data_IF_528837671729
#
_entry.id   IF_528837671729
#
_cell.length_a   1.000
_cell.length_b   1.000
_cell.length_c   1.000
_cell.angle_alpha   90.00
_cell.angle_beta   90.00
_cell.angle_gamma   90.00
#
_symmetry.space_group_name_H-M   'P 1'
#
loop_
_entity.id
_entity.type
_entity.pdbx_description
1 polymer ?
#
# COMPACT_ATOMS: atom_id res chain seq x y z
N UNK A 1 8.13 25.68 15.23
CA UNK A 1 8.28 24.35 14.98
C UNK A 1 8.56 23.78 13.59
N UNK A 2 9.25 22.57 13.21
CA UNK A 2 9.51 22.14 12.24
C UNK A 2 7.66 21.78 11.66
N UNK A 3 7.31 21.28 10.54
CA UNK A 3 6.25 20.53 10.06
C UNK A 3 5.83 19.59 10.70
N UNK A 4 4.60 18.98 11.29
CA UNK A 4 4.22 17.90 11.77
C UNK A 4 4.14 16.80 10.36
N UNK A 5 5.14 15.69 10.27
CA UNK A 5 4.91 14.36 9.10
C UNK A 5 4.02 13.62 9.88
N UNK A 6 3.08 13.23 8.96
CA UNK A 6 1.97 11.90 8.96
C UNK A 6 2.33 11.40 7.67
N UNK A 7 2.40 10.18 7.52
CA UNK A 7 3.03 9.00 6.84
C UNK A 7 2.06 7.83 6.65
N UNK A 8 0.80 7.77 5.77
CA UNK A 8 0.60 6.14 5.74
C UNK A 8 1.09 5.18 4.39
N UNK A 9 1.16 4.01 4.64
CA UNK A 9 1.57 3.32 3.35
C UNK A 9 1.90 1.80 3.75
N UNK A 10 1.32 1.35 2.17
CA UNK A 10 1.04 0.22 2.31
C UNK A 10 2.20 -0.54 0.63
N UNK A 11 2.26 -1.44 1.06
CA UNK A 11 3.64 -2.51 0.28
C UNK A 11 3.31 -3.69 0.51
N UNK A 12 3.97 -4.73 -0.34
CA UNK A 12 3.89 -6.74 -0.35
C UNK A 12 5.46 -6.82 0.00
N UNK A 13 5.42 -6.64 1.15
CA UNK A 13 6.89 -7.41 2.05
C UNK A 13 7.67 -8.22 1.09
N UNK A 14 8.71 -8.05 0.86
CA UNK A 14 9.50 -8.70 -0.10
C UNK A 14 9.82 -10.58 0.88
N UNK A 15 9.70 -10.64 2.21
CA UNK A 15 9.69 -11.68 2.94
C UNK A 15 8.38 -12.56 2.88
N UNK A 16 7.26 -11.97 2.21
CA UNK A 16 5.99 -12.74 1.71
C UNK A 16 6.58 -13.85 0.66
N UNK A 17 7.32 -12.98 -0.30
CA UNK A 17 7.25 -13.96 -1.47
C UNK A 17 8.85 -14.74 -1.42
N UNK A 18 9.25 -15.68 -2.46
CA UNK A 18 9.98 -16.48 -2.71
C UNK A 18 10.48 -16.43 -3.94
N UNK A 19 12.22 -17.05 -4.26
CA UNK A 19 12.40 -16.92 -5.96
C UNK A 19 11.48 -17.84 -6.54
N UNK A 20 10.91 -17.66 -7.79
CA UNK A 20 10.15 -18.49 -8.58
C UNK A 20 10.40 -19.82 -8.60
N UNK A 21 11.73 -20.08 -8.95
CA UNK A 21 12.28 -21.66 -9.17
C UNK A 21 11.77 -22.35 -7.36
N UNK A 22 10.99 -22.00 -6.92
CA UNK A 22 10.94 -22.54 -5.42
C UNK A 22 9.21 -23.02 -5.17
N UNK A 23 8.74 -22.53 -6.18
CA UNK A 23 7.28 -22.87 -6.33
C UNK A 23 7.31 -23.99 -7.47
N UNK A 24 8.48 -24.31 -7.63
CA UNK A 24 8.52 -25.63 -9.18
C UNK A 24 9.27 -26.71 -8.87
N UNK A 25 10.72 -26.55 -7.77
CA UNK A 25 11.60 -27.18 -7.54
C UNK A 25 10.91 -28.34 -7.09
N UNK A 26 10.03 -28.74 -6.24
CA UNK A 26 9.31 -29.82 -5.60
C UNK A 26 7.85 -30.35 -6.23
N UNK A 27 7.85 -29.91 -7.32
CA UNK A 27 6.13 -30.53 -7.52
C UNK A 27 6.16 -31.81 -8.22
N UNK A 28 5.81 -32.33 -8.36
CA UNK A 28 5.45 -34.02 -8.83
C UNK A 28 6.60 -34.27 -10.00
N UNK A 29 6.14 -33.31 -10.64
CA UNK A 29 6.19 -33.71 -12.39
C UNK A 29 7.63 -32.84 -12.82
N UNK A 30 8.25 -32.12 -11.96
CA UNK A 30 9.17 -31.37 -12.37
C UNK A 30 10.38 -31.92 -12.69
N UNK A 31 11.08 -33.38 -12.10
CA UNK A 31 12.04 -34.19 -12.77
C UNK A 31 11.96 -34.63 -13.88
N UNK A 32 10.53 -34.90 -14.24
CA UNK A 32 10.03 -35.26 -15.68
C UNK A 32 9.70 -34.53 -16.35
N UNK A 33 10.06 -33.24 -16.78
CA UNK A 33 9.64 -32.68 -17.85
C UNK A 33 10.91 -32.32 -18.88
N UNK A 34 9.91 -32.64 -19.99
CA UNK A 34 10.97 -33.10 -20.71
C UNK A 34 12.32 -31.64 -21.51
N UNK A 35 11.60 -30.73 -21.11
CA UNK A 35 12.77 -29.27 -21.15
C UNK A 35 13.07 -29.01 -19.58
N UNK A 36 13.34 -29.55 -18.81
CA UNK A 36 13.91 -29.20 -17.56
C UNK A 36 14.91 -28.16 -17.28
N UNK A 37 15.89 -28.41 -18.47
CA UNK A 37 17.05 -27.61 -18.43
C UNK A 37 16.93 -25.59 -18.57
N UNK A 38 16.05 -25.85 -19.62
CA UNK A 38 15.79 -24.62 -20.21
C UNK A 38 15.00 -24.36 -19.52
N UNK A 39 14.05 -24.61 -18.96
CA UNK A 39 12.80 -24.15 -17.65
C UNK A 39 12.63 -23.28 -16.57
N UNK A 40 14.32 -24.03 -15.87
CA UNK A 40 15.16 -24.19 -14.57
C UNK A 40 16.15 -23.19 -15.66
N UNK A 41 16.73 -23.03 -16.08
CA UNK A 41 17.66 -21.64 -16.73
C UNK A 41 16.59 -20.12 -16.59
N UNK A 42 15.29 -20.39 -17.22
CA UNK A 42 14.43 -19.33 -17.16
C UNK A 42 13.94 -18.68 -16.10
N UNK A 43 13.83 -19.94 -14.72
CA UNK A 43 13.34 -19.42 -13.33
C UNK A 43 14.70 -19.00 -13.27
N UNK A 44 15.25 -19.24 -13.10
CA UNK A 44 17.03 -18.70 -12.12
C UNK A 44 17.56 -17.02 -12.50
N UNK A 45 17.02 -17.04 -14.05
CA UNK A 45 17.08 -15.55 -14.76
C UNK A 45 16.12 -14.78 -14.27
N UNK A 46 15.05 -15.32 -14.03
CA UNK A 46 14.08 -14.28 -13.31
C UNK A 46 14.14 -13.74 -12.27
N UNK A 47 15.01 -14.85 -11.31
CA UNK A 47 15.30 -14.56 -9.55
C UNK A 47 16.14 -13.93 -9.61
N UNK A 48 17.31 -14.19 -10.52
CA UNK A 48 18.60 -12.84 -10.50
C UNK A 48 18.06 -11.65 -10.78
N UNK A 49 17.44 -11.29 -11.08
CA UNK A 49 16.72 -9.50 -11.22
C UNK A 49 16.30 -9.20 -9.45
N UNK A 50 16.29 -10.15 -8.52
CA UNK A 50 16.00 -9.40 -6.91
C UNK A 50 14.64 -9.11 -6.77
N UNK A 51 13.84 -9.94 -7.09
CA UNK A 51 12.37 -9.62 -7.19
C UNK A 51 12.38 -11.16 -6.53
N UNK A 52 11.76 -11.28 -5.07
CA UNK A 52 10.46 -12.25 -4.96
C UNK A 52 9.37 -12.26 -5.41
N UNK A 53 8.51 -13.50 -5.60
CA UNK A 53 7.47 -13.78 -6.10
C UNK A 53 6.08 -14.23 -5.57
N UNK A 54 5.58 -13.58 -5.64
CA UNK A 54 3.73 -14.13 -5.21
C UNK A 54 2.85 -14.76 -6.08
N UNK A 55 1.98 -15.64 -5.88
CA UNK A 55 1.11 -16.19 -6.92
C UNK A 55 0.13 -14.91 -6.92
N UNK A 56 -0.12 -14.57 -8.20
CA UNK A 56 -1.48 -13.52 -8.47
C UNK A 56 -2.96 -14.13 -7.91
N UNK A 57 -3.67 -13.15 -7.54
CA UNK A 57 -5.08 -13.14 -6.87
C UNK A 57 -5.41 -13.98 -8.01
N UNK A 58 -6.25 -15.31 -7.44
CA UNK A 58 -6.41 -16.05 -8.04
C UNK A 58 -5.77 -17.54 -8.70
N UNK A 59 -4.53 -17.46 -7.85
CA UNK A 59 -4.15 -18.65 -6.96
C UNK A 59 -3.46 -19.81 -8.44
N UNK A 60 -2.84 -20.90 -8.07
CA UNK A 60 -2.82 -21.27 -9.20
C UNK A 60 -3.53 -22.21 -10.63
N UNK A 61 -4.68 -21.11 -10.84
CA UNK A 61 -5.45 -21.21 -11.99
C UNK A 61 -4.69 -19.81 -13.01
N UNK A 62 -3.89 -18.76 -12.52
CA UNK A 62 -3.21 -18.22 -13.33
C UNK A 62 -2.15 -18.44 -14.04
N UNK A 63 -1.57 -19.25 -13.68
CA UNK A 63 -0.21 -19.70 -13.34
C UNK A 63 0.91 -18.28 -13.45
N UNK A 64 0.23 -17.08 -13.06
CA UNK A 64 1.27 -15.78 -13.09
C UNK A 64 1.86 -15.28 -11.52
N UNK A 65 2.54 -15.02 -11.61
CA UNK A 65 3.50 -14.39 -10.02
C UNK A 65 3.16 -12.88 -10.73
N UNK A 66 3.60 -12.09 -9.40
CA UNK A 66 3.85 -10.92 -8.97
C UNK A 66 5.05 -10.62 -8.47
N UNK A 67 5.83 -9.59 -8.57
CA UNK A 67 6.99 -9.29 -7.80
C UNK A 67 6.54 -8.70 -6.60
N UNK A 68 7.15 -8.94 -5.07
CA UNK A 68 6.74 -7.97 -4.34
C UNK A 68 7.61 -6.61 -4.19
N UNK A 69 7.08 -5.84 -3.46
CA UNK A 69 8.09 -4.99 -3.02
C UNK A 69 9.79 -5.02 -2.80
N UNK A 70 10.45 -4.36 -2.65
CA UNK A 70 12.04 -4.86 -2.36
C UNK A 70 12.56 -4.32 -0.97
N UNK A 71 11.53 -4.20 -0.19
CA UNK A 71 11.34 -3.69 1.40
C UNK A 71 10.83 -4.86 2.56
N UNK A 72 11.09 -5.04 4.18
CA UNK A 72 10.26 -5.89 4.24
C UNK A 72 9.80 -4.41 5.33
N UNK A 73 8.79 -4.35 6.72
CA UNK A 73 8.14 -4.35 7.67
C UNK A 73 9.59 -3.75 8.82
N UNK A 74 9.34 -2.52 9.11
CA UNK A 74 10.49 -2.28 10.12
C UNK A 74 12.25 -1.96 8.87
N UNK A 75 11.86 -2.11 7.71
CA UNK A 75 13.14 -1.57 7.22
C UNK A 75 13.65 -0.04 7.85
N UNK A 76 14.76 0.02 7.55
CA UNK A 76 15.20 1.88 8.60
C UNK A 76 14.91 2.65 7.51
N UNK A 77 15.27 2.29 6.35
CA UNK A 77 14.47 3.53 5.28
C UNK A 77 13.07 3.38 5.43
N UNK A 78 12.88 4.81 5.88
CA UNK A 78 11.50 5.93 5.55
C UNK A 78 11.01 5.97 4.28
N UNK A 79 11.53 5.81 2.90
CA UNK A 79 11.57 5.62 2.04
C UNK A 79 11.14 4.31 1.15
N UNK A 80 9.75 4.34 0.48
CA UNK A 80 9.71 2.87 0.22
C UNK A 80 9.29 2.90 -1.55
N UNK A 81 9.28 2.12 -2.04
CA UNK A 81 8.25 1.69 -3.06
C UNK A 81 7.30 1.35 -2.68
N UNK A 82 6.07 2.13 -2.27
CA UNK A 82 4.67 2.44 -2.06
C UNK A 82 3.98 1.69 -3.06
N UNK A 83 3.52 1.26 -2.73
CA UNK A 83 2.12 0.74 -3.46
C UNK A 83 0.74 1.32 -3.16
N UNK A 84 0.30 2.03 -2.21
CA UNK A 84 -0.45 2.90 -2.16
C UNK A 84 -0.69 3.89 -0.95
N UNK A 85 -0.67 4.99 -0.70
CA UNK A 85 -0.11 5.86 0.78
C UNK A 85 -0.12 7.08 0.38
N UNK A 86 0.19 8.11 1.37
CA UNK A 86 0.01 9.52 1.47
C UNK A 86 0.95 10.08 2.34
N UNK A 87 1.82 11.36 2.16
CA UNK A 87 2.74 11.73 3.06
C UNK A 87 2.52 13.47 3.05
N UNK A 88 1.69 13.22 4.54
CA UNK A 88 1.78 14.98 5.01
C UNK A 88 2.62 15.59 5.40
N UNK A 89 2.61 17.12 5.42
CA UNK A 89 3.09 17.87 6.00
C UNK A 89 2.23 19.21 6.78
N UNK A 90 2.16 19.05 7.85
CA UNK A 90 1.31 20.06 8.62
C UNK A 90 1.97 21.18 9.74
N UNK A 91 1.87 22.19 9.17
CA UNK A 91 2.27 23.33 9.43
C UNK A 91 1.12 23.46 11.16
N UNK A 92 2.03 23.56 12.56
CA UNK A 92 1.46 23.61 13.77
C UNK A 92 0.57 24.72 13.73
N UNK A 93 0.43 25.64 13.09
CA UNK A 93 0.22 26.94 13.11
C UNK A 93 -1.42 26.97 12.32
N UNK A 94 -1.40 25.80 10.94
CA UNK A 94 -2.60 26.14 10.50
C UNK A 94 -3.66 25.18 11.15
N UNK A 95 -3.60 24.15 12.38
CA UNK A 95 -4.32 23.68 13.03
C UNK A 95 -5.48 24.67 13.09
N UNK A 96 -6.87 24.60 12.92
CA UNK A 96 -7.77 25.10 12.67
C UNK A 96 -8.23 26.25 11.80
N UNK A 97 -7.55 26.08 10.88
CA UNK A 97 -7.58 27.22 10.09
C UNK A 97 -7.18 26.85 8.37
N UNK A 98 -6.78 25.65 8.24
CA UNK A 98 -6.79 25.06 7.11
C UNK A 98 -7.94 25.42 5.87
N UNK A 99 -7.45 25.60 4.34
CA UNK A 99 -8.18 26.23 4.07
C UNK A 99 -7.63 25.11 2.12
N UNK A 100 -8.64 25.24 1.47
CA UNK A 100 -7.87 24.03 0.55
C UNK A 100 -7.13 24.38 -0.92
N UNK A 101 -6.59 26.21 -0.54
CA UNK A 101 -5.31 26.57 -0.83
C UNK A 101 -3.77 25.72 0.00
N UNK A 102 -3.69 25.60 1.19
CA UNK A 102 -2.65 24.46 1.80
C UNK A 102 -2.90 23.35 1.65
N UNK A 103 -1.12 23.07 0.32
CA UNK A 103 -1.21 22.00 0.03
C UNK A 103 -0.31 21.29 1.19
N UNK A 104 -1.29 20.35 2.08
CA UNK A 104 -1.20 19.35 2.78
C UNK A 104 -0.46 17.91 2.31
N UNK A 105 -0.17 17.62 0.96
CA UNK A 105 0.34 16.74 0.33
C UNK A 105 1.61 17.19 -0.11
N UNK A 106 2.47 16.49 0.06
CA UNK A 106 3.89 16.02 -0.79
C UNK A 106 3.68 14.98 -1.63
N UNK A 107 3.97 15.48 -2.84
CA UNK A 107 3.96 14.36 -4.09
C UNK A 107 4.78 14.63 -4.63
N UNK A 108 5.65 13.37 -5.09
CA UNK A 108 6.69 14.25 -6.36
C UNK A 108 5.35 13.65 -7.50
N UNK A 109 5.87 14.24 -8.82
CA UNK A 109 5.10 14.37 -9.70
C UNK A 109 5.94 13.13 -10.82
N UNK A 110 5.31 11.93 -10.91
CA UNK A 110 6.03 11.04 -11.77
C UNK A 110 6.06 11.96 -13.30
N UNK A 111 7.11 11.37 -14.52
CA UNK A 111 7.78 11.90 -15.44
C UNK A 111 6.51 11.58 -16.46
N UNK A 112 5.12 10.94 -16.49
CA UNK A 112 4.40 11.19 -17.55
C UNK A 112 3.61 12.33 -17.65
N UNK A 113 3.46 12.74 -16.15
CA UNK A 113 2.22 14.00 -15.42
C UNK A 113 1.24 13.32 -15.52
N UNK A 114 1.12 11.75 -14.59
CA UNK A 114 0.72 11.37 -13.39
C UNK A 114 1.29 11.69 -11.98
N UNK A 115 0.99 12.15 -10.77
CA UNK A 115 1.48 12.89 -9.71
C UNK A 115 1.63 14.05 -9.68
N UNK A 116 1.02 14.73 -8.84
CA UNK A 116 0.71 16.12 -8.66
C UNK A 116 0.06 16.65 -7.09
N UNK A 117 -0.36 17.86 -7.12
CA UNK A 117 -1.32 17.84 -5.74
C UNK A 117 -2.12 17.32 -5.19
N UNK A 118 -2.12 16.10 -4.38
CA UNK A 118 -3.10 15.06 -3.85
C UNK A 118 -2.87 13.95 -4.74
N UNK A 119 -2.21 13.51 -5.14
CA UNK A 119 -2.12 12.42 -6.25
C UNK A 119 -1.42 11.22 -5.37
N UNK A 120 -2.11 9.83 -5.55
CA UNK A 120 -1.42 8.55 -4.85
C UNK A 120 0.03 8.24 -4.88
N UNK A 121 0.39 7.15 -4.57
CA UNK A 121 1.71 6.69 -4.83
C UNK A 121 1.39 5.54 -5.03
N UNK A 122 1.67 4.77 -6.97
CA UNK A 122 1.83 3.65 -7.04
C UNK A 122 3.26 3.40 -7.57
N UNK A 123 4.06 1.79 -7.33
CA UNK A 123 5.25 1.69 -7.63
C UNK A 123 5.16 1.35 -8.74
N UNK A 124 6.01 0.80 -9.55
CA UNK A 124 5.51 -0.25 -11.10
C UNK A 124 5.33 -1.78 -10.32
N UNK A 125 4.10 -2.29 -10.81
CA UNK A 125 4.43 -3.40 -10.57
C UNK A 125 4.94 -4.72 -11.93
N UNK A 126 5.35 -5.47 -10.91
CA UNK A 126 5.92 -6.43 -11.94
C UNK A 126 5.37 -7.77 -11.69
N UNK A 127 5.16 -8.73 -13.66
CA UNK A 127 4.46 -9.96 -13.28
C UNK A 127 5.04 -10.79 -14.37
N UNK A 128 5.47 -12.11 -14.08
CA UNK A 128 5.80 -13.38 -15.23
C UNK A 128 4.56 -14.76 -15.34
N UNK A 129 4.77 -15.49 -16.17
CA UNK A 129 4.24 -16.09 -16.04
C UNK A 129 5.22 -17.97 -16.35
N UNK A 130 4.48 -18.50 -15.49
CA UNK A 130 5.24 -19.96 -15.26
C UNK A 130 4.59 -20.84 -15.05
N UNK A 131 4.56 -22.52 -15.18
CA UNK A 131 3.90 -23.50 -15.58
C UNK A 131 4.45 -24.51 -15.94
N UNK A 132 3.93 -25.81 -15.27
CA UNK A 132 4.54 -26.84 -15.91
C UNK A 132 2.96 -27.32 -16.40
N UNK A 133 2.59 -27.65 -17.79
CA UNK A 133 2.17 -27.90 -19.00
C UNK A 133 1.86 -29.53 -19.17
N UNK A 134 1.01 -30.38 -18.99
CA UNK A 134 0.91 -31.95 -19.41
C UNK A 134 -0.03 -31.83 -20.57
N UNK A 135 0.70 -32.51 -21.33
CA UNK A 135 -0.19 -33.20 -22.62
C UNK A 135 0.36 -34.29 -23.26
N UNK A 136 -0.62 -34.93 -23.72
CA UNK A 136 -1.10 -36.45 -23.78
C UNK A 136 -0.34 -37.09 -25.13
N UNK A 137 0.48 -37.64 -25.05
CA UNK A 137 1.44 -38.21 -26.11
C UNK A 137 0.49 -38.23 -27.39
N UNK A 138 -0.54 -39.01 -27.75
CA UNK A 138 -1.16 -38.88 -28.67
C UNK A 138 -3.04 -38.86 -28.37
N UNK A 139 -3.96 -38.69 -29.08
CA UNK A 139 -5.23 -38.77 -29.20
C UNK A 139 -6.01 -40.47 -29.88
N UNK A 140 -6.43 -41.00 -29.53
CA UNK A 140 -7.17 -42.57 -29.76
C UNK A 140 -8.45 -42.07 -30.03
N UNK A 141 -8.44 -42.53 -31.74
CA UNK A 141 -9.95 -42.22 -31.98
C UNK A 141 -10.61 -43.23 -31.77
N UNK A 142 -11.63 -43.19 -31.30
CA UNK A 142 -12.90 -44.31 -30.97
C UNK A 142 -13.45 -44.44 -32.05
N UNK A 143 -13.37 -43.97 -33.35
CA UNK A 143 -14.54 -43.47 -34.14
C UNK A 143 -15.68 -42.79 -33.86
N UNK A 144 -16.18 -42.05 -32.70
CA UNK A 144 -16.79 -41.38 -32.06
C UNK A 144 -16.53 -40.53 -31.24
N UNK A 145 -15.21 -40.09 -30.70
CA UNK A 145 -14.84 -39.03 -30.49
C UNK A 145 -12.94 -39.39 -30.62
N UNK A 146 -12.15 -38.42 -29.86
CA UNK A 146 -10.96 -38.37 -29.68
C UNK A 146 -10.84 -38.61 -28.42
N UNK A 147 -10.06 -39.75 -28.07
CA UNK A 147 -9.76 -39.66 -26.26
C UNK A 147 -8.17 -39.69 -26.42
N UNK A 148 -7.86 -38.91 -25.17
CA UNK A 148 -6.45 -38.75 -24.84
C UNK A 148 -5.98 -40.16 -24.19
N UNK A 149 -4.50 -40.84 -24.69
CA UNK A 149 -3.84 -41.56 -24.65
C UNK A 149 -3.58 -41.60 -22.95
N UNK A 150 -3.15 -42.65 -22.23
CA UNK A 150 -2.73 -42.94 -20.84
C UNK A 150 -1.39 -42.11 -19.98
N UNK A 151 -0.86 -42.08 -20.97
CA UNK A 151 0.89 -41.35 -21.54
C UNK A 151 0.69 -39.37 -21.53
N UNK A 152 1.44 -39.54 -20.76
CA UNK A 152 1.73 -38.01 -20.87
C UNK A 152 3.32 -37.45 -21.03
N UNK A 153 3.17 -36.32 -21.78
CA UNK A 153 4.80 -35.56 -21.80
C UNK A 153 4.49 -34.42 -20.88
N UNK A 154 5.47 -33.89 -19.96
CA UNK A 154 5.62 -32.71 -19.24
C UNK A 154 6.62 -31.91 -20.00
N UNK A 155 5.62 -30.17 -19.96
CA UNK A 155 6.55 -29.33 -20.76
C UNK A 155 6.80 -28.10 -19.73
N UNK A 156 8.03 -27.55 -19.38
CA UNK A 156 7.50 -26.55 -18.60
C UNK A 156 7.85 -25.14 -19.44
N UNK A 157 7.03 -24.45 -19.16
CA UNK A 157 6.30 -23.13 -19.72
C UNK A 157 7.02 -22.06 -19.03
N UNK A 158 7.64 -20.85 -18.99
CA UNK A 158 8.01 -19.73 -18.61
C UNK A 158 8.41 -18.70 -19.68
N UNK A 159 7.79 -17.53 -19.42
CA UNK A 159 7.85 -16.19 -20.34
C UNK A 159 9.16 -15.68 -19.49
N UNK A 160 9.79 -15.26 -21.13
CA UNK A 160 11.43 -14.99 -20.87
C UNK A 160 11.19 -13.44 -20.34
N UNK A 161 10.38 -12.76 -20.38
CA UNK A 161 10.10 -11.10 -19.90
C UNK A 161 8.90 -11.21 -19.01
N UNK A 162 9.56 -9.89 -17.85
CA UNK A 162 9.16 -9.59 -16.92
C UNK A 162 7.95 -8.45 -17.53
N UNK A 163 7.17 -8.81 -17.35
CA UNK A 163 5.99 -7.69 -17.62
C UNK A 163 5.76 -6.42 -16.53
N UNK A 164 5.81 -5.39 -16.93
CA UNK A 164 5.95 -3.85 -16.20
C UNK A 164 5.03 -3.26 -16.83
N UNK A 165 3.90 -2.82 -15.09
CA UNK A 165 2.50 -2.37 -15.12
C UNK A 165 2.48 -1.48 -14.32
N UNK A 166 1.92 0.13 -14.17
CA UNK A 166 1.72 0.88 -12.84
C UNK A 166 0.27 0.28 -12.98
N UNK A 167 -0.50 0.69 -11.50
CA UNK A 167 -1.97 0.59 -11.78
C UNK A 167 -2.80 2.13 -12.25
N UNK A 168 -3.94 1.84 -12.80
CA UNK A 168 -4.71 3.28 -12.75
C UNK A 168 -5.10 3.77 -10.95
N UNK A 169 -3.95 4.79 -10.97
CA UNK A 169 -4.49 5.45 -9.66
C UNK A 169 -5.41 6.71 -9.88
N UNK A 170 -6.29 6.79 -9.15
CA UNK A 170 -7.45 7.85 -8.72
C UNK A 170 -6.52 8.80 -7.93
N UNK A 171 -7.10 9.99 -8.08
CA UNK A 171 -6.45 11.32 -7.00
C UNK A 171 -6.82 10.31 -5.32
N UNK A 172 -6.14 11.19 -4.38
CA UNK A 172 -6.44 10.78 -3.07
C UNK A 172 -7.78 11.49 -2.58
N UNK A 173 -8.95 11.01 -2.29
CA UNK A 173 -10.19 11.70 -1.41
C UNK A 173 -9.36 12.62 0.05
N UNK A 174 -9.35 13.96 -0.68
CA UNK A 174 -9.36 14.82 0.50
C UNK A 174 -10.63 15.76 1.08
N UNK A 175 -11.17 15.50 2.25
CA UNK A 175 -11.43 16.50 2.82
C UNK A 175 -10.93 16.78 4.38
N UNK A 176 -11.06 18.04 4.73
CA UNK A 176 -10.68 18.73 5.52
C UNK A 176 -12.14 19.43 6.67
N UNK A 177 -12.11 19.97 7.84
CA UNK A 177 -13.22 20.14 8.19
C UNK A 177 -12.22 20.90 9.68
N UNK A 178 -12.17 22.35 9.93
CA UNK A 178 -11.88 22.97 10.77
C UNK A 178 -13.01 23.26 11.83
N UNK A 179 -12.70 22.86 13.55
CA UNK A 179 -13.80 22.66 14.45
C UNK A 179 -13.11 23.27 15.78
N UNK A 180 -13.68 23.62 16.72
CA UNK A 180 -13.75 24.59 18.15
C UNK A 180 -14.11 22.89 18.87
N UNK A 181 -13.15 22.81 19.84
CA UNK A 181 -13.33 20.92 20.12
C UNK A 181 -12.87 21.08 21.89
N UNK A 182 -12.09 22.36 21.81
CA UNK A 182 -12.44 22.93 23.76
C UNK A 182 -13.38 23.51 24.35
N UNK A 183 -13.16 23.44 25.43
CA UNK A 183 -14.48 24.18 26.08
C UNK A 183 -13.94 25.18 26.15
N UNK A 184 -14.21 26.46 26.29
CA UNK A 184 -13.70 27.57 26.29
C UNK A 184 -14.82 28.53 27.47
N UNK A 185 -14.59 29.26 27.96
CA UNK A 185 -14.75 30.39 28.58
C UNK A 185 -14.70 31.66 28.12
N UNK A 186 -15.83 32.16 27.15
CA UNK A 186 -15.37 33.46 26.76
C UNK A 186 -16.66 34.42 27.12
N UNK A 187 -16.53 35.40 26.57
CA UNK A 187 -18.07 36.94 26.41
C UNK A 187 -18.68 36.49 25.52
N UNK A 188 -19.56 37.08 25.58
CA UNK A 188 -21.08 37.05 24.75
C UNK A 188 -20.37 37.89 23.80
N UNK A 189 -20.14 36.92 22.59
CA UNK A 189 -19.83 38.15 21.00
C UNK A 189 -18.82 37.79 20.92
N UNK A 190 -17.63 37.03 21.85
CA UNK A 190 -16.80 36.68 21.09
C UNK A 190 -15.94 35.62 20.07
N UNK A 191 -15.59 35.66 19.02
CA UNK A 191 -14.87 35.07 17.73
C UNK A 191 -13.95 34.23 18.59
N UNK A 192 -13.94 33.02 18.72
CA UNK A 192 -13.10 31.90 19.13
C UNK A 192 -12.60 31.25 17.81
N UNK A 193 -11.10 31.52 17.66
CA UNK A 193 -10.47 30.69 17.11
C UNK A 193 -10.73 29.12 16.95
N UNK A 194 -11.02 28.46 16.14
CA UNK A 194 -10.78 27.16 15.61
C UNK A 194 -9.64 26.72 16.33
N UNK A 195 -9.68 25.11 17.05
CA UNK A 195 -8.15 25.01 17.64
C UNK A 195 -8.23 23.83 17.37
N UNK A 196 -8.59 22.88 15.98
CA UNK A 196 -8.88 21.59 15.99
C UNK A 196 -9.48 21.73 13.89
N UNK A 197 -8.66 20.72 13.58
CA UNK A 197 -8.91 20.44 12.26
C UNK A 197 -9.07 19.07 12.11
N UNK A 198 -9.88 18.34 11.25
CA UNK A 198 -10.23 16.86 11.36
C UNK A 198 -10.35 17.27 9.64
N UNK A 199 -9.16 15.60 9.19
CA UNK A 199 -8.81 15.50 7.72
C UNK A 199 -9.12 14.08 7.61
N UNK A 200 -10.15 13.97 6.46
CA UNK A 200 -10.68 12.37 5.82
C UNK A 200 -10.13 12.28 4.62
N UNK A 201 -9.46 11.18 4.71
CA UNK A 201 -8.46 10.42 3.50
C UNK A 201 -8.92 8.98 3.16
N UNK A 202 -8.96 9.16 2.04
CA UNK A 202 -9.23 8.24 1.56
C UNK A 202 -8.84 7.72 -0.08
N UNK A 203 -7.92 6.12 0.04
CA UNK A 203 -7.80 5.88 -1.46
C UNK A 203 -8.10 4.32 -1.55
N UNK A 204 -7.85 3.97 -3.13
CA UNK A 204 -8.32 2.87 -3.84
C UNK A 204 -7.61 2.54 -4.95
N UNK A 205 -6.42 1.30 -5.28
CA UNK A 205 -5.67 0.77 -6.41
C UNK A 205 -5.98 -0.37 -6.58
N UNK A 206 -6.05 -0.65 -8.01
CA UNK A 206 -6.21 -2.11 -8.00
C UNK A 206 -4.83 -2.73 -8.14
N UNK A 207 -4.99 -4.07 -8.94
CA UNK A 207 -3.85 -4.79 -8.94
C UNK A 207 -3.71 -5.01 -10.54
N UNK A 208 -2.62 -4.06 -11.04
CA UNK A 208 -2.32 -3.81 -12.78
C UNK A 208 -2.33 -4.82 -13.64
N UNK A 209 -2.26 -6.16 -13.43
CA UNK A 209 -2.48 -7.03 -14.06
C UNK A 209 -3.44 -8.07 -13.69
N UNK A 210 -4.39 -8.36 -12.54
CA UNK A 210 -5.87 -8.58 -12.23
C UNK A 210 -6.88 -7.87 -12.00
N UNK A 211 -7.12 -6.43 -12.88
CA UNK A 211 -8.10 -5.78 -13.52
C UNK A 211 -8.73 -6.93 -14.61
N UNK A 212 -10.54 -6.95 -14.39
CA UNK A 212 -10.78 -6.37 -12.74
C UNK A 212 -11.36 -7.19 -12.10
N UNK A 213 -10.45 -9.20 -12.15
CA UNK A 213 -11.09 -9.87 -11.26
C UNK A 213 -10.29 -10.10 -10.30
N UNK A 214 -9.49 -9.19 -9.85
CA UNK A 214 -8.73 -8.80 -8.21
C UNK A 214 -9.84 -7.66 -7.46
N UNK A 215 -10.25 -7.56 -6.25
CA UNK A 215 -10.79 -6.72 -5.37
C UNK A 215 -9.47 -5.26 -5.84
N UNK A 216 -9.92 -4.22 -4.95
CA UNK A 216 -8.64 -3.08 -5.12
C UNK A 216 -8.41 -3.39 -3.38
N UNK A 217 -7.47 -2.47 -3.48
CA UNK A 217 -6.43 -2.31 -1.99
C UNK A 217 -7.02 -0.84 -1.54
N UNK A 218 -7.59 -1.02 -0.50
CA UNK A 218 -8.78 0.04 -0.12
C UNK A 218 -7.98 0.64 1.23
N UNK A 219 -8.30 2.11 1.87
CA UNK A 219 -8.23 2.65 2.93
C UNK A 219 -8.96 3.64 3.15
N UNK A 220 -8.96 3.72 3.99
CA UNK A 220 -10.02 5.45 4.46
C UNK A 220 -9.42 5.85 6.19
N UNK A 221 -9.25 6.92 6.60
CA UNK A 221 -8.56 7.18 7.08
C UNK A 221 -8.79 8.75 7.90
N UNK A 222 -9.66 8.94 9.12
CA UNK A 222 -9.62 10.29 9.91
C UNK A 222 -8.88 10.35 10.71
N UNK A 223 -8.00 11.72 10.50
CA UNK A 223 -6.87 12.26 11.27
C UNK A 223 -7.16 13.51 12.11
N UNK A 224 -7.64 13.75 13.15
CA UNK A 224 -7.84 14.42 13.98
C UNK A 224 -6.61 15.07 14.73
N UNK A 225 -6.67 16.46 14.25
CA UNK A 225 -5.73 17.37 14.98
C UNK A 225 -6.15 18.41 16.15
N UNK A 226 -5.71 18.76 17.56
CA UNK A 226 -6.37 19.63 18.44
C UNK A 226 -4.83 20.49 19.11
N UNK A 227 -4.56 21.69 18.61
CA UNK A 227 -4.06 22.70 19.21
C UNK A 227 -4.30 23.22 20.63
N UNK A 228 -3.84 22.89 22.01
CA UNK A 228 -3.78 23.22 23.20
C UNK A 228 -2.96 23.94 23.66
N UNK A 229 -2.52 25.62 23.50
CA UNK A 229 -1.80 26.18 23.72
C UNK A 229 -1.82 26.07 25.20
N UNK A 230 -2.70 26.55 25.86
CA UNK A 230 -2.77 26.55 27.45
C UNK A 230 -1.85 25.11 27.87
N UNK A 231 -2.49 24.50 27.43
CA UNK A 231 -1.47 23.01 27.88
C UNK A 231 -0.30 22.72 27.51
N UNK A 232 0.37 23.39 26.59
CA UNK A 232 1.51 23.08 25.79
C UNK A 232 1.99 21.84 24.73
N UNK A 233 0.31 21.50 24.04
CA UNK A 233 0.43 20.03 23.47
C UNK A 233 -0.29 20.06 22.14
N UNK A 234 -0.06 19.39 21.26
CA UNK A 234 -0.83 18.86 20.21
C UNK A 234 -1.64 17.59 20.59
N UNK A 235 -2.85 17.61 20.12
CA UNK A 235 -3.16 16.07 20.16
C UNK A 235 -3.40 15.60 18.60
N UNK A 236 -3.19 14.47 18.45
CA UNK A 236 -3.29 13.70 17.48
C UNK A 236 -3.98 12.40 17.25
N UNK A 237 -5.01 12.82 17.17
CA UNK A 237 -5.91 11.45 16.91
C UNK A 237 -6.10 10.51 15.95
N UNK A 238 -5.90 9.47 15.26
CA UNK A 238 -5.94 8.73 13.77
C UNK A 238 -6.69 7.64 14.16
N UNK A 239 -8.29 7.27 13.15
CA UNK A 239 -8.43 6.30 13.21
C UNK A 239 -8.67 5.64 11.98
N UNK A 240 -9.05 4.46 11.47
CA UNK A 240 -9.82 4.32 10.16
C UNK A 240 -9.57 2.81 9.96
N UNK A 241 -9.33 2.28 8.85
CA UNK A 241 -9.76 0.78 8.34
C UNK A 241 -8.87 1.09 6.88
N UNK A 242 -8.67 -0.14 7.33
CA UNK A 242 -7.73 -0.86 5.78
C UNK A 242 -7.97 -2.60 5.04
N UNK A 243 -7.72 -2.62 4.30
CA UNK A 243 -7.70 -4.43 4.10
C UNK A 243 -6.68 -5.15 4.74
N UNK A 244 -7.03 -6.51 4.96
CA UNK A 244 -6.35 -7.31 5.51
C UNK A 244 -4.86 -7.72 5.05
N UNK A 245 -5.30 -7.17 3.47
CA UNK A 245 -3.54 -7.16 2.76
C UNK A 245 -3.51 -6.13 1.85
N UNK A 246 -2.16 -5.54 1.55
CA UNK A 246 -1.49 -5.72 1.62
C UNK A 246 -0.90 -5.51 3.17
N UNK A 247 0.12 -5.44 3.64
CA UNK A 247 1.10 -4.64 4.68
C UNK A 247 0.76 -3.04 4.50
N UNK A 248 0.65 -2.39 5.67
CA UNK A 248 0.27 -1.31 6.02
C UNK A 248 1.29 -0.59 7.42
N UNK A 249 1.67 0.60 7.14
CA UNK A 249 2.31 1.21 8.37
C UNK A 249 1.58 2.60 8.71
N UNK A 250 1.80 3.06 9.78
CA UNK A 250 1.09 4.85 9.73
C UNK A 250 2.74 5.02 10.53
N UNK A 251 3.19 6.04 10.15
CA UNK A 251 4.20 6.87 10.74
C UNK A 251 3.70 8.28 11.03
N UNK A 252 4.36 9.01 12.65
CA UNK A 252 4.23 10.25 13.23
C UNK A 252 5.57 10.73 13.04
N UNK A 253 6.08 11.65 12.52
CA UNK A 253 7.52 11.98 12.69
C UNK A 253 8.44 11.05 11.83
N UNK A 254 9.04 10.34 12.99
CA UNK A 254 10.21 9.52 12.95
C UNK A 254 9.72 8.07 13.48
N UNK A 255 8.65 7.96 14.03
CA UNK A 255 7.97 6.44 14.62
C UNK A 255 7.03 6.14 14.15
N UNK A 256 7.00 4.81 13.73
CA UNK A 256 6.07 4.08 13.56
C UNK A 256 4.79 3.45 14.41
N UNK A 257 3.95 4.14 14.42
CA UNK A 257 3.13 4.40 15.33
C UNK A 257 1.63 3.45 15.36
N UNK A 258 1.66 2.73 14.16
CA UNK A 258 0.83 1.66 14.02
C UNK A 258 1.47 0.58 12.54
N UNK A 259 1.39 -0.74 12.78
CA UNK A 259 1.55 -1.61 11.94
C UNK A 259 0.73 -2.92 11.36
N UNK A 260 0.48 -2.98 10.41
CA UNK A 260 -0.20 -4.08 10.35
C UNK A 260 0.60 -5.64 9.08
N UNK A 261 0.97 -6.51 9.67
CA UNK A 261 1.63 -7.35 9.03
C UNK A 261 0.97 -8.60 8.33
N UNK A 262 0.62 -8.89 7.05
CA UNK A 262 -0.14 -10.06 7.01
C UNK A 262 0.15 -11.38 7.20
N UNK A 263 1.48 -11.21 7.16
CA UNK A 263 1.99 -12.76 7.28
C UNK A 263 2.00 -12.93 8.84
N UNK A 264 1.64 -12.16 9.99
CA UNK A 264 1.08 -12.30 11.46
C UNK A 264 0.05 -12.97 11.42
N UNK A 265 -1.01 -12.73 10.62
CA UNK A 265 -2.75 -13.27 10.35
C UNK A 265 -2.69 -14.76 9.32
N UNK A 266 -1.51 -15.01 8.95
CA UNK A 266 -1.47 -16.08 8.24
C UNK A 266 -1.76 -16.01 6.88
N UNK A 267 -1.30 -14.84 5.93
CA UNK A 267 -1.67 -14.84 4.64
C UNK A 267 0.06 -14.61 4.52
N UNK A 268 -0.13 -15.63 2.97
CA UNK A 268 1.09 -16.12 1.90
C UNK A 268 0.77 -15.11 0.62
N UNK A 269 -0.25 -14.23 0.66
CA UNK A 269 -0.29 -13.84 -0.88
C UNK A 269 -2.02 -12.74 -0.33
N UNK A 270 -2.40 -12.47 -1.48
CA UNK A 270 -3.54 -11.51 -1.59
C UNK A 270 -4.21 -12.69 -2.63
N UNK A 271 -5.77 -12.52 -1.41
CA UNK A 271 -7.00 -13.54 -1.84
C UNK A 271 -8.24 -12.59 -1.76
N UNK A 272 -9.24 -13.06 -2.70
CA UNK A 272 -10.80 -12.23 -2.46
C UNK A 272 -11.00 -11.68 -1.15
N UNK A 273 -10.57 -12.80 -0.31
CA UNK A 273 -10.96 -12.61 1.18
C UNK A 273 -10.60 -11.65 1.68
N UNK A 274 -9.10 -11.46 1.67
CA UNK A 274 -8.02 -10.60 2.56
C UNK A 274 -7.94 -9.30 1.72
N UNK A 275 -8.51 -9.05 0.76
CA UNK A 275 -8.50 -7.71 0.09
C UNK A 275 -9.61 -7.55 -0.06
N UNK A 276 -10.70 -7.84 0.92
CA UNK A 276 -12.15 -7.38 0.57
C UNK A 276 -12.44 -6.87 2.31
N UNK A 277 -11.82 -7.85 3.52
CA UNK A 277 -11.59 -7.92 4.69
C UNK A 277 -11.45 -6.82 5.50
N UNK A 278 -12.27 -5.72 6.06
CA UNK A 278 -11.73 -4.58 6.83
C UNK A 278 -11.00 -4.81 8.26
N UNK A 279 -9.82 -4.15 8.40
CA UNK A 279 -9.37 -3.79 9.92
C UNK A 279 -9.86 -2.70 10.27
N UNK A 280 -10.10 -2.25 11.25
CA UNK A 280 -10.11 -1.10 12.02
C UNK A 280 -8.76 -0.67 12.85
N UNK A 281 -8.43 0.23 12.76
CA UNK A 281 -7.29 0.90 13.93
C UNK A 281 -7.29 2.42 15.13
N UNK A 282 -7.25 2.73 16.10
CA UNK A 282 -7.48 3.97 16.73
C UNK A 282 -6.30 4.23 17.11
N UNK A 283 -5.72 5.29 16.69
CA UNK A 283 -4.15 5.54 17.51
C UNK A 283 -4.38 6.86 18.20
N UNK A 284 -3.37 7.51 19.12
CA UNK A 284 -3.49 8.71 19.69
C UNK A 284 -2.16 8.87 20.26
N UNK A 285 -1.81 10.20 19.55
CA UNK A 285 -0.38 10.55 20.16
C UNK A 285 -0.46 11.97 20.82
N UNK A 286 0.28 12.52 21.31
CA UNK A 286 0.41 14.05 22.29
C UNK A 286 1.40 14.41 21.91
N UNK A 287 1.71 15.55 21.34
CA UNK A 287 3.13 15.96 20.81
C UNK A 287 3.12 17.49 22.09
N UNK A 288 4.51 17.84 22.79
CA UNK A 288 5.00 19.01 23.68
C UNK A 288 5.48 19.16 22.99
N UNK A 289 4.60 20.78 23.30
CA UNK A 289 4.86 22.00 22.70
C UNK A 289 6.30 22.51 23.81
N UNK A 290 7.49 23.59 22.97
CA UNK A 290 7.96 23.95 24.19
C UNK A 290 7.82 25.66 24.14
N UNK A 291 8.03 26.22 25.16
CA UNK A 291 7.35 27.79 25.30
C UNK A 291 7.37 28.64 23.94
N UNK A 292 8.84 28.20 23.31
CA UNK A 292 8.82 29.43 22.24
C UNK A 292 8.16 28.78 20.97
N UNK A 293 7.66 27.56 21.00
CA UNK A 293 6.14 27.44 19.50
C UNK A 293 5.78 27.46 20.07
N UNK A 294 4.77 27.42 21.30
CA UNK A 294 3.74 28.26 21.85
C UNK A 294 3.33 29.90 21.46
N UNK A 295 4.76 30.21 21.51
CA UNK A 295 4.78 32.10 21.20
C UNK A 295 4.54 31.79 19.51
N UNK A 296 5.23 31.61 18.94
CA UNK A 296 5.37 31.29 17.11
C UNK A 296 4.05 31.53 16.62
N UNK A 297 3.39 29.90 16.96
CA UNK A 297 1.84 29.88 16.85
C UNK A 297 0.78 30.49 17.27
N UNK A 298 1.05 31.20 18.17
CA UNK A 298 0.15 32.19 18.75
C UNK A 298 0.46 33.49 18.67
N UNK A 299 1.60 33.86 17.71
CA UNK A 299 1.84 35.38 17.10
C UNK A 299 0.89 34.94 15.82
N UNK A 300 1.61 34.22 15.16
CA UNK A 300 1.57 33.53 13.69
C UNK A 300 -0.08 33.67 13.27
N UNK A 301 -1.04 33.08 14.50
CA UNK A 301 -2.65 33.45 14.12
C UNK A 301 -3.16 34.64 14.77
N UNK A 302 -2.58 35.67 15.20
CA UNK A 302 -2.63 36.92 15.28
C UNK A 302 -2.47 37.95 14.04
N UNK A 303 -1.65 37.57 13.30
CA UNK A 303 -1.31 38.05 11.95
C UNK A 303 -1.40 38.12 10.51
N UNK A 304 -2.37 37.03 11.08
CA UNK A 304 -3.16 36.52 9.43
C UNK A 304 -4.39 37.10 9.37
N UNK A 305 -5.12 37.77 10.71
CA UNK A 305 -6.37 38.46 10.85
C UNK A 305 -6.49 39.97 10.37
#
# INVERSE_FOLDING_TARGET
>A
MPPLTIKFQCFIPNSLGKPIFDYFKNQKHFNKIKNRAEFTKKLKALDSNGYTWLPEPGGSITDNYFATDNIDLHDESLFHDTRLGFHMQIEAEKIGDFSYMDNVFEHAKHGNGWGGVNSQHSGESHQVKAYIKREPVSYIDTGTAFMESGDYIYTGICKDKIAAKRSKEEPLTMNFENKLLGTYFHQSGAIIPKDSTVFKISASAGYPFAEPLSPNIDFELEIQLTKNLTSRNITINISGWHNDFPAYELIIGNEIVYNHNPAKFGYTGPTPRNLTKSREFNFSKWIRLEDWEVRDIDKRTKFER
#
